data_IF_724542426798
#
_entry.id   IF_724542426798
#
_cell.length_a   1.000
_cell.length_b   1.000
_cell.length_c   1.000
_cell.angle_alpha   90.00
_cell.angle_beta   90.00
_cell.angle_gamma   90.00
#
_symmetry.space_group_name_H-M   'P 1'
#
loop_
_entity.id
_entity.type
_entity.pdbx_description
1 polymer ?
#
# COMPACT_ATOMS: atom_id res chain seq x y z
N UNK A 1 -14.12 10.69 12.62
CA UNK A 1 -12.94 10.84 11.97
C UNK A 1 -12.61 12.51 11.45
N UNK A 2 -12.06 13.51 11.63
CA UNK A 2 -12.02 14.46 11.26
C UNK A 2 -11.37 14.54 9.43
N UNK A 3 -11.62 15.20 8.40
CA UNK A 3 -10.98 15.57 7.40
C UNK A 3 -9.54 15.80 7.41
N UNK A 4 -9.07 16.20 8.53
CA UNK A 4 -7.36 16.47 8.74
C UNK A 4 -6.55 15.00 9.01
N UNK A 5 -7.45 14.21 9.79
CA UNK A 5 -7.25 13.24 10.29
C UNK A 5 -7.06 12.15 9.14
N UNK A 6 -7.68 12.29 8.70
CA UNK A 6 -8.25 11.36 7.17
C UNK A 6 -7.24 11.73 5.90
N UNK A 7 -6.74 12.90 5.55
CA UNK A 7 -5.81 13.55 5.19
C UNK A 7 -4.66 13.29 5.07
N UNK A 8 -4.10 13.27 7.05
CA UNK A 8 -2.48 12.24 7.04
C UNK A 8 -2.48 10.97 6.92
N UNK A 9 -4.16 10.33 7.22
CA UNK A 9 -3.73 8.91 7.18
C UNK A 9 -3.25 8.72 5.45
N UNK A 10 -3.67 9.18 4.61
CA UNK A 10 -3.79 8.33 2.86
C UNK A 10 -1.92 9.55 3.04
N UNK A 11 -2.06 10.56 3.47
CA UNK A 11 -0.48 11.07 2.94
C UNK A 11 0.50 10.16 3.56
N UNK A 12 0.51 9.66 4.85
CA UNK A 12 1.14 8.88 5.42
C UNK A 12 1.33 7.46 4.49
N UNK A 13 0.19 7.10 4.29
CA UNK A 13 0.28 5.50 3.50
C UNK A 13 0.89 5.29 1.80
N UNK A 14 0.83 7.34 1.64
CA UNK A 14 1.69 7.33 0.19
C UNK A 14 3.67 7.13 0.13
N UNK A 15 3.46 8.07 1.84
CA UNK A 15 4.60 8.04 2.01
C UNK A 15 5.46 6.57 2.57
N UNK A 16 4.83 5.69 3.60
CA UNK A 16 5.29 4.44 3.26
C UNK A 16 5.35 3.79 2.19
N UNK A 17 4.36 3.39 1.40
CA UNK A 17 4.51 2.34 0.15
C UNK A 17 5.72 3.27 -0.73
N UNK A 18 6.13 4.23 -0.75
CA UNK A 18 7.22 5.13 -1.35
C UNK A 18 8.61 4.24 -0.56
N UNK A 19 8.64 4.20 0.56
CA UNK A 19 9.95 3.61 1.71
C UNK A 19 9.68 2.13 1.59
N UNK A 20 8.17 1.88 1.41
CA UNK A 20 8.66 -0.13 1.64
C UNK A 20 8.59 -0.44 0.12
N UNK A 21 8.68 0.25 -1.18
CA UNK A 21 9.47 -0.38 -2.15
C UNK A 21 10.86 -0.57 -2.44
N UNK A 22 11.11 0.82 -1.76
CA UNK A 22 12.80 0.73 -1.50
C UNK A 22 13.22 -0.48 -0.75
N UNK A 23 12.76 -0.79 0.11
CA UNK A 23 12.98 -2.10 1.02
C UNK A 23 12.64 -3.34 0.52
N UNK A 24 11.67 -3.73 -0.82
CA UNK A 24 11.56 -4.77 -1.69
C UNK A 24 12.85 -4.96 -2.49
N UNK A 25 13.50 -3.52 -3.70
CA UNK A 25 14.65 -3.23 -4.03
C UNK A 25 15.96 -4.30 -3.45
N UNK A 26 16.27 -3.78 -1.72
CA UNK A 26 17.12 -3.88 -1.22
C UNK A 26 17.06 -5.83 -0.66
N UNK A 27 15.67 -6.29 -0.09
CA UNK A 27 15.39 -7.55 -0.27
C UNK A 27 15.98 -8.23 -1.70
N UNK A 28 15.68 -7.78 -2.56
CA UNK A 28 16.08 -8.56 -4.14
C UNK A 28 17.42 -8.87 -4.33
N UNK A 29 18.31 -7.25 -3.74
CA UNK A 29 19.29 -7.26 -3.97
C UNK A 29 20.21 -7.85 -3.04
N UNK A 30 19.72 -9.02 -2.16
CA UNK A 30 20.26 -9.61 -0.89
C UNK A 30 20.60 -9.01 0.16
N UNK A 31 20.07 -7.70 0.48
CA UNK A 31 20.56 -6.61 1.82
C UNK A 31 19.47 -7.63 2.64
N UNK A 32 19.91 -7.37 3.97
CA UNK A 32 19.08 -7.73 5.19
C UNK A 32 18.19 -6.79 5.09
N UNK A 33 16.58 -6.86 5.05
CA UNK A 33 15.54 -5.95 5.71
C UNK A 33 14.70 -6.26 6.95
N UNK A 34 14.67 -5.84 7.53
CA UNK A 34 13.76 -6.04 9.07
C UNK A 34 12.56 -6.48 8.48
N UNK A 35 11.92 -7.55 8.53
CA UNK A 35 10.42 -8.37 8.43
C UNK A 35 9.44 -7.28 8.61
N UNK A 36 9.64 -6.86 10.01
CA UNK A 36 8.79 -5.96 10.85
C UNK A 36 8.08 -5.02 10.02
N UNK A 37 8.85 -4.06 8.80
CA UNK A 37 8.83 -3.08 7.97
C UNK A 37 7.46 -3.19 7.01
N UNK A 38 7.37 -4.28 6.63
CA UNK A 38 6.62 -4.63 5.45
C UNK A 38 6.05 -5.93 5.98
N UNK A 39 4.47 -6.00 6.62
CA UNK A 39 3.82 -7.21 6.66
C UNK A 39 3.30 -7.59 5.92
N UNK A 40 3.70 -9.36 5.36
CA UNK A 40 3.35 -9.81 4.10
C UNK A 40 1.31 -9.60 3.64
N UNK A 41 0.44 -9.64 4.67
CA UNK A 41 -0.60 -9.51 4.81
C UNK A 41 -1.18 -8.11 4.59
N UNK A 42 -1.92 -7.39 3.60
CA UNK A 42 -2.25 -6.27 3.49
C UNK A 42 -3.15 -5.38 4.21
N UNK A 43 -3.50 -6.56 5.47
CA UNK A 43 -4.75 -5.63 6.38
C UNK A 43 -3.57 -5.66 7.45
N UNK A 44 -2.47 -5.98 7.57
CA UNK A 44 -2.04 -5.82 8.65
C UNK A 44 -0.22 -4.48 8.71
N UNK A 45 -0.99 -4.11 7.79
CA UNK A 45 -0.01 -2.62 7.52
C UNK A 45 -0.78 -1.53 8.22
N UNK A 46 -0.25 -0.71 8.40
CA UNK A 46 -0.56 0.53 9.30
C UNK A 46 -1.96 1.35 8.52
N UNK A 47 -1.39 1.21 6.83
CA UNK A 47 -2.30 1.49 6.04
C UNK A 47 -3.78 0.36 6.08
N UNK A 48 -3.25 -0.74 5.96
CA UNK A 48 -4.44 -1.82 6.28
C UNK A 48 -5.33 -1.55 7.40
N UNK A 49 -5.01 -1.42 8.26
CA UNK A 49 -5.46 -1.24 9.99
C UNK A 49 -6.08 -0.05 9.69
N UNK A 50 -5.69 0.80 9.40
CA UNK A 50 -7.04 2.36 9.21
C UNK A 50 -8.21 1.96 8.03
N UNK A 51 -7.54 1.51 7.02
CA UNK A 51 -8.00 1.27 5.39
C UNK A 51 -9.47 0.62 6.23
N UNK A 52 -9.65 -0.54 6.97
CA UNK A 52 -10.49 -1.46 6.89
C UNK A 52 -11.07 -1.26 8.26
N UNK A 53 -10.63 0.11 9.14
CA UNK A 53 -11.62 0.60 9.97
C UNK A 53 -12.44 1.58 9.80
N UNK A 54 -11.39 2.97 10.53
CA UNK A 54 -12.22 4.11 10.75
C UNK A 54 -12.76 4.67 9.05
N UNK A 55 -11.49 4.31 8.09
CA UNK A 55 -10.81 4.73 6.76
C UNK A 55 -12.48 3.92 5.80
N UNK A 56 -12.77 2.85 6.30
CA UNK A 56 -13.92 2.13 5.24
C UNK A 56 -15.47 2.71 5.91
N UNK A 57 -15.54 2.83 7.11
CA UNK A 57 -16.96 3.52 8.08
C UNK A 57 -17.11 5.00 7.41
N UNK A 58 -15.74 6.03 6.68
CA UNK A 58 -15.94 6.55 6.25
C UNK A 58 -16.27 7.04 4.61
N UNK A 59 -15.85 5.77 3.87
CA UNK A 59 -15.02 6.48 2.92
C UNK A 59 -15.33 4.82 1.81
N UNK A 60 -15.64 3.61 2.62
CA UNK A 60 -16.13 2.12 1.86
C UNK A 60 -17.38 2.09 0.58
N UNK A 61 -18.02 3.38 0.80
CA UNK A 61 -19.30 3.24 0.03
C UNK A 61 -18.80 4.28 -1.44
N UNK A 62 -17.08 4.76 -1.33
CA UNK A 62 -16.68 5.44 -2.58
C UNK A 62 -16.16 4.97 -3.78
N UNK A 63 -16.44 5.13 -5.10
CA UNK A 63 -15.81 4.13 -6.04
C UNK A 63 -14.06 4.16 -5.95
N UNK A 64 -13.55 4.90 -5.91
CA UNK A 64 -11.83 4.90 -5.44
C UNK A 64 -11.59 4.42 -4.63
N UNK A 65 -11.97 4.31 -3.22
CA UNK A 65 -11.96 3.43 -2.23
C UNK A 65 -11.82 2.34 -2.66
N UNK A 66 -12.79 1.78 -3.22
CA UNK A 66 -12.60 0.48 -3.66
C UNK A 66 -11.30 -0.02 -4.79
N UNK A 67 -11.45 1.05 -5.54
CA UNK A 67 -9.88 1.22 -6.61
C UNK A 67 -8.72 0.69 -5.76
N UNK A 68 -8.58 1.60 -4.74
CA UNK A 68 -7.79 1.10 -3.82
C UNK A 68 -7.21 0.27 -3.13
N UNK A 69 -8.26 -0.13 -2.68
CA UNK A 69 -8.42 -1.62 -1.84
C UNK A 69 -7.80 -2.91 -2.90
N UNK A 70 -7.92 -2.94 -4.35
CA UNK A 70 -8.11 -3.83 -5.52
C UNK A 70 -6.37 -3.52 -5.73
N UNK A 71 -5.87 -2.42 -6.05
CA UNK A 71 -4.45 -1.86 -5.95
C UNK A 71 -3.22 -2.53 -4.49
N UNK A 72 -4.20 -2.25 -3.23
CA UNK A 72 -3.56 -2.71 -2.42
C UNK A 72 -3.27 -3.59 -2.11
N UNK A 73 -4.52 -5.00 -2.51
CA UNK A 73 -4.28 -6.13 -1.84
C UNK A 73 -3.55 -6.73 -3.07
N UNK A 74 -3.27 -6.20 -4.10
CA UNK A 74 -2.88 -6.93 -5.46
C UNK A 74 -0.94 -6.45 -5.15
N UNK A 75 -0.79 -5.70 -4.24
CA UNK A 75 0.28 -5.19 -4.20
C UNK A 75 0.76 -6.31 -2.95
N UNK A 76 0.53 -6.13 -2.27
CA UNK A 76 0.65 -7.24 -1.15
C UNK A 76 0.66 -8.52 -1.99
N UNK A 77 -0.20 -9.10 -2.30
CA UNK A 77 -0.52 -10.68 -3.12
C UNK A 77 1.52 -10.75 -3.53
N UNK A 78 1.44 -10.06 -4.85
CA UNK A 78 2.76 -9.96 -5.88
C UNK A 78 4.37 -10.13 -4.02
N UNK A 79 3.97 -9.00 -3.15
CA UNK A 79 5.30 -8.85 -2.24
C UNK A 79 5.48 -10.70 -1.69
N UNK A 80 4.72 -10.85 -1.29
CA UNK A 80 4.07 -12.09 -1.11
C UNK A 80 4.99 -13.24 -1.73
N UNK A 81 4.77 -13.05 -3.04
CA UNK A 81 5.34 -13.59 -3.74
C UNK A 81 7.18 -13.64 -4.11
N UNK A 82 7.54 -12.14 -3.98
CA UNK A 82 8.89 -11.70 -4.08
C UNK A 82 9.28 -12.62 -2.49
N UNK A 83 8.91 -12.00 -1.46
CA UNK A 83 9.44 -12.81 -0.10
C UNK A 83 9.36 -13.91 -0.32
N UNK A 84 8.76 -15.19 -0.91
CA UNK A 84 9.06 -16.21 -0.98
C UNK A 84 10.15 -16.96 -1.71
N UNK A 85 9.93 -16.12 -3.06
CA UNK A 85 11.57 -16.01 -4.23
C UNK A 85 12.42 -15.74 -3.27
N UNK A 86 13.01 -14.63 -2.91
CA UNK A 86 14.07 -14.07 -1.30
C UNK A 86 14.12 -15.96 -0.44
N UNK A 87 13.57 -16.02 0.00
CA UNK A 87 14.01 -17.05 1.02
C UNK A 87 13.93 -18.39 0.25
N UNK A 88 13.55 -18.70 -1.14
CA UNK A 88 14.21 -20.05 -1.75
C UNK A 88 15.30 -19.82 -2.40
N UNK A 89 16.03 -18.41 -2.59
CA UNK A 89 17.33 -18.31 -3.02
C UNK A 89 17.24 -18.07 -5.05
N UNK A 90 15.47 -17.99 -4.65
CA UNK A 90 15.15 -18.15 -6.47
C UNK A 90 15.00 -16.43 -7.13
N UNK A 91 16.45 -16.01 -7.43
CA UNK A 91 16.58 -14.21 -7.26
C UNK A 91 16.69 -14.25 -8.41
N UNK A 92 16.65 -14.82 -9.76
CA UNK A 92 15.38 -14.47 -11.08
C UNK A 92 14.24 -14.31 -10.86
N UNK A 93 13.66 -15.34 -10.39
CA UNK A 93 12.05 -14.94 -10.05
C UNK A 93 11.72 -13.70 -9.37
N UNK A 94 12.43 -13.45 -7.89
CA UNK A 94 12.89 -12.46 -7.52
C UNK A 94 12.50 -10.56 -8.25
N UNK A 95 13.52 -10.87 -8.83
CA UNK A 95 13.48 -9.94 -9.56
C UNK A 95 11.99 -9.53 -10.20
N UNK A 96 12.20 -10.50 -11.24
CA UNK A 96 10.73 -10.49 -12.06
C UNK A 96 9.90 -9.67 -11.51
N UNK A 97 9.07 -10.29 -10.58
CA UNK A 97 7.96 -9.98 -9.36
C UNK A 97 8.18 -8.95 -8.63
N UNK A 98 9.54 -8.11 -8.20
CA UNK A 98 9.66 -6.96 -8.04
C UNK A 98 9.31 -6.01 -9.23
N UNK A 99 9.85 -6.12 -10.22
CA UNK A 99 9.78 -5.76 -11.42
C UNK A 99 7.80 -5.10 -11.66
N UNK A 100 7.02 -6.06 -11.84
CA UNK A 100 5.66 -5.99 -11.65
C UNK A 100 5.19 -4.85 -9.99
N UNK A 101 5.70 -5.96 -8.90
CA UNK A 101 5.39 -5.08 -7.80
C UNK A 101 5.75 -3.05 -7.95
N UNK A 102 6.62 -2.87 -8.88
CA UNK A 102 6.85 -1.21 -9.07
C UNK A 102 5.76 -0.31 -9.46
N UNK A 103 4.96 -1.45 -10.86
CA UNK A 103 4.25 -1.16 -11.45
C UNK A 103 2.53 -1.00 -10.62
N UNK A 104 2.80 -1.94 -10.21
CA UNK A 104 1.06 -2.14 -8.65
C UNK A 104 1.58 -1.26 -8.10
N UNK A 105 2.65 -0.64 -7.57
CA UNK A 105 2.80 0.28 -6.79
C UNK A 105 2.93 1.64 -7.18
N UNK A 106 3.17 2.09 -8.53
CA UNK A 106 2.54 3.02 -9.15
C UNK A 106 1.05 3.02 -9.29
N UNK A 107 0.18 2.60 -9.95
CA UNK A 107 -1.44 2.29 -10.03
C UNK A 107 -1.74 3.08 -8.37
N UNK A 108 -1.20 1.72 -7.07
CA UNK A 108 -1.71 1.96 -6.09
C UNK A 108 -1.10 3.55 -5.83
N UNK A 109 -0.03 4.29 -5.78
CA UNK A 109 0.34 5.75 -5.39
C UNK A 109 -0.63 6.85 -6.65
N UNK A 110 -1.30 6.22 -7.57
CA UNK A 110 -2.18 7.40 -8.21
C UNK A 110 -3.48 7.18 -7.39
N UNK A 111 -3.99 5.77 -7.48
CA UNK A 111 -5.43 5.67 -7.09
C UNK A 111 -5.28 6.43 -5.47
N UNK A 112 -4.64 6.43 -4.33
CA UNK A 112 -4.36 7.00 -2.99
C UNK A 112 -4.01 8.56 -3.37
N UNK A 113 -3.22 9.21 -4.49
CA UNK A 113 -3.69 10.31 -5.05
C UNK A 113 -5.12 11.19 -5.22
N UNK A 114 -5.68 10.47 -6.06
CA UNK A 114 -7.15 10.23 -6.44
C UNK A 114 -8.22 10.51 -5.47
N UNK A 115 -7.60 9.14 -4.34
CA UNK A 115 -8.63 9.24 -2.63
C UNK A 115 -8.26 10.84 -2.34
N UNK A 116 -7.41 11.13 -2.16
CA UNK A 116 -6.42 12.30 -1.34
C UNK A 116 -7.24 13.29 -2.04
N UNK A 117 -7.62 13.49 -3.77
CA UNK A 117 -8.02 14.86 -3.93
C UNK A 117 -9.74 14.40 -3.28
N UNK A 118 -10.70 13.47 -3.94
CA UNK A 118 -11.62 13.21 -3.38
C UNK A 118 -12.06 13.92 -2.00
N UNK A 119 -11.45 13.23 -1.25
CA UNK A 119 -11.17 13.67 0.61
C UNK A 119 -10.97 15.79 0.57
N UNK A 120 -9.88 15.75 -0.27
CA UNK A 120 -9.71 16.84 0.14
C UNK A 120 -10.71 18.03 -0.74
N UNK A 121 -11.71 17.74 -1.61
CA UNK A 121 -13.04 18.74 -1.82
C UNK A 121 -14.13 18.09 -1.39
N UNK A 122 -14.41 16.70 -0.53
CA UNK A 122 -15.09 16.56 -0.02
C UNK A 122 -15.76 17.76 1.31
N UNK A 123 -17.05 17.80 1.22
CA UNK A 123 -17.27 18.86 2.57
C UNK A 123 -16.61 18.25 3.85
N UNK A 124 -16.63 19.42 4.74
CA UNK A 124 -16.67 19.18 6.46
C UNK A 124 -17.47 18.09 6.69
N UNK A 125 -18.91 18.35 6.56
CA UNK A 125 -19.88 17.95 7.27
C UNK A 125 -19.79 16.49 6.80
N UNK A 126 -18.97 15.56 5.40
CA UNK A 126 -18.75 14.08 5.35
C UNK A 126 -17.97 13.45 6.24
N UNK A 127 -17.55 14.10 7.22
CA UNK A 127 -16.48 13.76 8.98
C UNK A 127 -16.77 13.49 9.71
#
# INVERSE_FOLDING_TARGET
MTKQEALRQVRYAKSSHIRWRAYVQAMVAGLEVEEKRAPVHHKECDFGHWFYSDGFKAFGHWQIYQDVEYSHELLHAVYHMVFEACANGEQARAATLAEQLVGISHSLLEAIGLLEEEIQTASQYQF
#
